data_IF_885923945660
#
_entry.id   IF_885923945660
#
_cell.length_a   1.000
_cell.length_b   1.000
_cell.length_c   1.000
_cell.angle_alpha   90.00
_cell.angle_beta   90.00
_cell.angle_gamma   90.00
#
_symmetry.space_group_name_H-M   'P 1'
#
loop_
_entity.id
_entity.type
_entity.pdbx_description
1 polymer ?
#
# COMPACT_ATOMS: atom_id res chain seq x y z
N UNK A 1 -41.24 17.30 25.36
CA UNK A 1 -40.49 16.35 24.15
C UNK A 1 -39.49 16.93 23.73
N UNK A 2 -37.85 16.04 24.18
CA UNK A 2 -36.85 16.67 24.25
C UNK A 2 -36.56 16.19 22.98
N UNK A 3 -36.19 16.60 21.75
CA UNK A 3 -35.62 15.42 20.61
C UNK A 3 -34.35 15.47 21.07
N UNK A 4 -33.61 13.78 21.01
CA UNK A 4 -32.44 13.26 20.75
C UNK A 4 -31.83 14.18 19.76
N UNK A 5 -31.10 14.70 19.52
CA UNK A 5 -29.90 15.10 18.35
C UNK A 5 -29.24 13.88 18.23
N UNK A 6 -29.23 12.96 17.15
CA UNK A 6 -28.01 11.88 17.44
C UNK A 6 -26.93 12.76 16.53
N UNK A 7 -25.77 12.56 17.34
CA UNK A 7 -24.74 12.71 16.94
C UNK A 7 -24.08 12.11 15.77
N UNK A 8 -24.46 13.08 14.49
CA UNK A 8 -23.82 12.19 13.52
C UNK A 8 -22.01 12.56 14.01
N UNK A 9 -21.84 11.26 12.90
CA UNK A 9 -19.90 10.79 12.82
C UNK A 9 -19.55 11.32 12.29
N UNK A 10 -18.99 12.79 13.07
CA UNK A 10 -17.52 13.41 12.45
C UNK A 10 -16.76 12.59 11.73
N UNK A 11 -17.14 12.83 9.97
CA UNK A 11 -15.95 11.91 8.90
C UNK A 11 -14.74 13.06 9.27
N UNK A 12 -13.55 12.09 9.89
CA UNK A 12 -12.53 12.46 9.79
C UNK A 12 -11.22 12.52 8.18
N UNK A 13 -12.46 12.71 7.28
CA UNK A 13 -11.99 13.17 5.72
C UNK A 13 -10.85 13.88 5.67
N UNK A 14 -10.88 14.91 6.24
CA UNK A 14 -9.98 16.13 5.28
C UNK A 14 -8.82 16.14 5.44
N UNK A 15 -7.22 15.71 5.75
CA UNK A 15 -6.20 16.14 5.67
C UNK A 15 -5.80 15.36 4.31
N UNK A 16 -6.11 14.14 3.81
CA UNK A 16 -5.39 13.31 2.66
C UNK A 16 -6.64 14.02 1.55
N UNK A 17 -7.76 14.51 1.78
CA UNK A 17 -8.66 14.64 0.64
C UNK A 17 -8.56 16.29 -0.10
N UNK A 18 -7.97 16.90 1.17
CA UNK A 18 -8.60 18.29 0.62
C UNK A 18 -6.60 19.15 0.76
N UNK A 19 -5.59 18.62 0.41
CA UNK A 19 -4.16 19.27 0.74
C UNK A 19 -3.60 19.37 -0.65
N UNK A 20 -3.27 20.41 -1.08
CA UNK A 20 -2.23 21.15 -1.54
C UNK A 20 -1.01 21.37 -0.70
N UNK A 21 -1.04 20.39 0.52
CA UNK A 21 0.35 20.60 1.44
C UNK A 21 1.41 19.80 0.15
N UNK A 22 2.61 20.30 0.02
CA UNK A 22 3.41 19.49 -0.14
C UNK A 22 4.07 18.36 0.60
N UNK A 23 3.93 17.46 -0.09
CA UNK A 23 4.82 16.27 1.09
C UNK A 23 5.69 16.57 1.55
N UNK A 24 6.39 15.81 2.46
CA UNK A 24 7.75 16.05 2.87
C UNK A 24 8.25 15.20 2.76
N UNK A 25 8.62 14.62 1.91
CA UNK A 25 9.66 13.88 1.49
C UNK A 25 11.02 13.16 1.74
N UNK A 26 11.37 12.60 2.25
CA UNK A 26 12.54 12.54 3.15
C UNK A 26 13.05 11.19 2.96
N UNK A 27 14.33 10.98 2.94
CA UNK A 27 15.02 10.01 2.86
C UNK A 27 14.27 8.77 4.15
N UNK A 28 13.88 7.84 4.15
CA UNK A 28 13.35 7.09 5.26
C UNK A 28 13.96 5.73 5.35
N UNK A 29 14.43 5.25 6.23
CA UNK A 29 14.97 3.39 6.60
C UNK A 29 13.43 2.36 6.02
N UNK A 30 13.39 1.59 5.64
CA UNK A 30 12.80 0.85 5.67
C UNK A 30 12.06 -0.08 6.76
N UNK A 31 13.26 0.11 7.97
CA UNK A 31 12.65 -0.43 8.59
C UNK A 31 11.31 0.20 9.54
N UNK A 32 11.07 1.35 9.12
CA UNK A 32 10.18 2.19 9.86
C UNK A 32 8.96 1.83 8.64
N UNK A 33 9.02 1.16 7.47
CA UNK A 33 7.81 0.53 6.74
C UNK A 33 7.39 -0.93 7.83
N UNK A 34 8.48 -1.84 7.78
CA UNK A 34 8.22 -3.16 8.62
C UNK A 34 7.87 -2.73 9.59
N UNK A 35 8.52 -2.17 10.67
CA UNK A 35 7.66 -1.49 12.09
C UNK A 35 6.15 -1.14 11.89
N UNK A 36 6.12 -0.76 11.06
CA UNK A 36 4.68 0.04 10.96
C UNK A 36 3.79 -1.00 10.78
N UNK A 37 3.92 -1.89 9.92
CA UNK A 37 3.27 -3.04 9.56
C UNK A 37 3.15 -4.21 10.16
N UNK A 38 4.35 -4.11 11.29
CA UNK A 38 4.45 -4.96 12.63
C UNK A 38 3.86 -4.56 13.63
N UNK A 39 3.30 -2.71 13.35
CA UNK A 39 2.47 -2.62 14.75
C UNK A 39 0.87 -2.49 14.34
N UNK A 40 0.76 -2.66 13.20
CA UNK A 40 -0.98 -3.14 12.68
C UNK A 40 -1.47 -4.45 12.90
N UNK A 41 -0.46 -5.32 12.26
CA UNK A 41 -0.58 -6.76 12.54
C UNK A 41 -1.62 -7.26 13.80
N UNK A 42 -0.95 -7.08 14.76
CA UNK A 42 -1.40 -7.89 16.37
C UNK A 42 -2.93 -7.44 16.68
N UNK A 43 -2.98 -5.90 16.06
CA UNK A 43 -4.37 -5.34 16.89
C UNK A 43 -5.65 -5.73 15.92
N UNK A 44 -5.45 -6.49 14.46
CA UNK A 44 -6.55 -7.07 13.87
C UNK A 44 -6.19 -8.37 13.45
N UNK A 45 -5.76 -9.30 14.51
CA UNK A 45 -5.74 -10.43 14.10
C UNK A 45 -6.05 -11.80 15.52
N UNK A 46 -7.34 -11.64 14.82
CA UNK A 46 -8.53 -12.93 15.45
C UNK A 46 -8.12 -14.23 15.45
N UNK A 47 -6.92 -14.87 15.14
CA UNK A 47 -6.51 -16.23 14.98
C UNK A 47 -5.50 -16.36 14.70
N UNK A 48 -4.98 -17.62 14.16
CA UNK A 48 -3.46 -17.95 13.53
C UNK A 48 -3.20 -17.41 12.52
N UNK A 49 -2.50 -16.19 11.92
CA UNK A 49 -2.25 -16.04 10.89
C UNK A 49 -0.82 -16.14 11.02
N UNK A 50 -0.30 -16.95 9.70
CA UNK A 50 1.34 -16.73 9.63
C UNK A 50 1.93 -15.78 8.71
N UNK A 51 2.69 -14.64 9.69
CA UNK A 51 3.17 -13.59 9.13
C UNK A 51 4.89 -13.92 8.83
N UNK A 52 5.04 -13.27 6.98
CA UNK A 52 6.03 -13.41 6.83
C UNK A 52 6.75 -12.22 6.11
N UNK A 53 8.18 -11.56 6.47
CA UNK A 53 8.54 -10.30 6.02
C UNK A 53 9.95 -10.68 5.33
N UNK A 54 9.68 -10.44 3.87
CA UNK A 54 11.33 -10.66 3.68
C UNK A 54 11.54 -9.18 3.26
N UNK A 55 12.93 -9.06 3.54
CA UNK A 55 13.72 -7.89 3.12
C UNK A 55 15.00 -9.00 1.60
N UNK A 56 15.19 -8.34 0.70
CA UNK A 56 15.75 -8.62 -0.49
C UNK A 56 17.05 -7.87 -0.56
N UNK A 57 16.93 -6.22 0.16
CA UNK A 57 18.29 -6.00 0.64
C UNK A 57 18.42 -5.49 1.65
N UNK A 58 19.31 -4.96 2.34
CA UNK A 58 19.81 -4.86 3.53
C UNK A 58 19.90 -3.43 3.45
N UNK A 59 20.17 -2.13 4.56
CA UNK A 59 19.41 -1.13 4.64
C UNK A 59 19.07 -0.12 3.31
N UNK A 60 18.10 -0.37 3.31
CA UNK A 60 17.21 -0.13 1.76
C UNK A 60 16.93 1.32 2.32
N UNK A 61 16.87 2.32 1.80
CA UNK A 61 16.22 3.81 1.83
C UNK A 61 14.99 4.18 1.07
N UNK A 62 14.06 4.50 1.33
CA UNK A 62 12.82 4.90 0.52
C UNK A 62 13.07 6.83 0.50
N UNK A 63 12.57 6.66 -0.35
CA UNK A 63 11.74 8.64 -0.48
C UNK A 63 10.46 8.88 -0.33
N UNK A 64 10.41 9.01 0.97
CA UNK A 64 8.84 8.87 1.34
C UNK A 64 8.42 10.03 2.51
N UNK A 65 7.41 10.33 2.27
CA UNK A 65 6.75 11.11 3.68
C UNK A 65 5.71 9.77 4.17
N UNK A 66 6.70 9.57 5.67
CA UNK A 66 6.53 8.15 6.61
C UNK A 66 4.95 8.74 7.53
N UNK A 67 4.80 9.96 7.65
CA UNK A 67 3.27 9.79 8.32
C UNK A 67 2.51 9.46 7.49
N UNK A 68 2.49 10.21 6.06
CA UNK A 68 1.00 9.26 4.62
C UNK A 68 1.40 7.96 4.89
N UNK A 69 2.88 7.79 4.85
CA UNK A 69 3.07 6.48 4.19
C UNK A 69 2.87 5.56 5.49
N UNK A 70 2.51 5.83 6.87
CA UNK A 70 2.14 4.71 7.94
C UNK A 70 0.50 4.77 7.82
N UNK A 71 -0.11 5.72 7.35
CA UNK A 71 -1.76 5.51 7.02
C UNK A 71 -2.10 4.61 5.72
N UNK A 72 -1.45 5.20 4.89
CA UNK A 72 -1.46 4.15 3.66
C UNK A 72 -1.10 2.74 3.98
N UNK A 73 0.04 2.12 4.78
CA UNK A 73 0.15 1.05 5.02
C UNK A 73 -0.91 0.24 6.11
N UNK A 74 -1.35 1.40 7.02
CA UNK A 74 -2.27 0.72 8.38
C UNK A 74 -3.45 0.37 7.19
N UNK A 75 -4.23 1.75 6.65
CA UNK A 75 -5.44 0.70 5.65
C UNK A 75 -5.14 -0.17 4.57
N UNK A 76 -4.26 -0.47 4.22
CA UNK A 76 -3.84 -1.91 3.67
C UNK A 76 -3.65 -2.72 4.18
N UNK A 77 -2.84 -2.90 5.17
CA UNK A 77 -2.95 -4.40 6.09
C UNK A 77 -3.98 -4.20 6.74
N UNK A 78 -5.04 -3.49 7.22
CA UNK A 78 -6.40 -4.08 8.28
C UNK A 78 -6.97 -4.40 6.72
N UNK A 79 -6.87 -4.02 5.51
CA UNK A 79 -8.25 -4.56 4.35
C UNK A 79 -7.71 -5.59 4.41
N UNK A 80 -6.32 -5.88 4.30
CA UNK A 80 -5.54 -6.91 4.09
C UNK A 80 -6.43 -8.29 5.37
N UNK A 81 -6.22 -8.51 6.49
CA UNK A 81 -6.65 -8.81 7.42
C UNK A 81 -8.23 -8.58 7.64
N UNK A 82 -8.72 -8.09 7.22
CA UNK A 82 -10.37 -7.72 7.27
C UNK A 82 -10.80 -8.74 6.15
N UNK A 83 -10.22 -9.04 5.01
CA UNK A 83 -10.35 -10.21 4.16
C UNK A 83 -10.03 -11.64 4.17
N UNK A 84 -8.90 -11.59 5.19
CA UNK A 84 -8.30 -12.78 5.31
C UNK A 84 -9.83 -13.71 6.63
N UNK A 85 -9.52 -14.69 6.22
CA UNK A 85 -9.91 -16.25 7.27
C UNK A 85 -9.40 -15.82 8.37
N UNK A 86 -10.46 -16.62 9.33
CA UNK A 86 -9.69 -17.21 10.69
C UNK A 86 -8.38 -17.51 10.68
N UNK A 87 -7.75 -18.15 9.96
CA UNK A 87 -6.16 -18.87 9.14
C UNK A 87 -5.74 -18.60 8.01
N UNK A 88 -5.01 -17.89 7.94
CA UNK A 88 -4.27 -17.05 6.49
C UNK A 88 -2.72 -16.91 6.88
N UNK A 89 -2.40 -16.78 5.65
CA UNK A 89 -0.63 -16.14 5.71
C UNK A 89 -0.95 -14.63 5.07
N UNK A 90 -0.30 -14.14 6.09
CA UNK A 90 0.00 -12.48 5.70
C UNK A 90 1.47 -12.30 5.61
N UNK A 91 2.29 -11.75 4.10
CA UNK A 91 3.58 -11.58 3.48
C UNK A 91 3.61 -10.28 3.20
N UNK A 92 4.98 -9.44 3.60
CA UNK A 92 5.61 -8.20 3.34
C UNK A 92 6.97 -8.98 2.58
N UNK A 93 6.68 -7.71 1.51
CA UNK A 93 7.96 -8.36 0.65
C UNK A 93 8.25 -7.14 -0.04
N UNK A 94 9.80 -6.54 0.12
CA UNK A 94 10.23 -5.47 -0.16
C UNK A 94 11.57 -5.94 -0.80
N UNK A 95 12.04 -4.93 -1.68
CA UNK A 95 13.08 -5.20 -2.56
C UNK A 95 13.27 -4.03 -3.32
N UNK A 96 13.81 -3.64 -4.65
CA UNK A 96 14.29 -2.31 -5.35
C UNK A 96 13.82 -3.21 -6.91
N UNK A 97 13.20 -2.65 -7.92
CA UNK A 97 12.76 -3.46 -8.94
C UNK A 97 13.20 -2.58 -10.14
N UNK A 98 13.56 -2.81 -11.31
CA UNK A 98 14.02 -2.05 -12.48
C UNK A 98 13.30 -2.47 -13.71
N UNK A 99 12.74 -1.52 -14.30
CA UNK A 99 11.70 -2.21 -15.20
C UNK A 99 12.52 -1.73 -16.18
N UNK A 100 12.12 -2.22 -17.41
CA UNK A 100 12.75 -1.96 -18.60
C UNK A 100 11.70 -1.97 -19.52
N UNK A 101 12.34 -1.17 -20.66
CA UNK A 101 11.04 0.40 -21.50
C UNK A 101 10.72 -0.76 -22.12
N UNK A 102 10.46 -1.97 -22.80
CA UNK A 102 9.54 -2.71 -23.11
C UNK A 102 8.29 -3.37 -22.74
N UNK A 103 8.63 -3.53 -20.82
CA UNK A 103 7.36 -3.41 -20.62
C UNK A 103 6.64 -2.38 -20.32
N UNK A 104 6.96 -1.22 -20.37
CA UNK A 104 6.08 0.25 -20.55
C UNK A 104 4.89 0.20 -21.65
N UNK A 105 4.79 -0.30 -23.12
CA UNK A 105 3.99 -0.47 -23.96
C UNK A 105 3.00 -0.80 -23.82
N UNK A 106 2.96 -1.77 -22.77
CA UNK A 106 1.50 -2.54 -22.37
C UNK A 106 1.01 -2.16 -21.47
N UNK A 107 1.11 -1.63 -20.14
CA UNK A 107 0.08 -1.05 -19.34
C UNK A 107 -0.18 0.79 -19.54
N UNK A 108 -1.53 0.22 -18.99
CA UNK A 108 -1.90 2.01 -19.24
C UNK A 108 -1.38 3.26 -18.24
N UNK A 109 -0.43 2.91 -16.84
CA UNK A 109 0.21 3.59 -16.23
C UNK A 109 1.44 3.02 -15.96
N UNK A 110 2.25 3.56 -16.81
CA UNK A 110 3.47 3.00 -16.63
C UNK A 110 4.37 3.54 -15.86
N UNK A 111 5.32 2.31 -15.29
CA UNK A 111 6.12 2.11 -14.13
C UNK A 111 7.79 2.59 -14.91
N UNK A 112 8.24 3.69 -14.78
CA UNK A 112 9.48 3.60 -15.46
C UNK A 112 11.09 3.68 -15.22
N UNK A 113 11.76 2.78 -15.67
CA UNK A 113 12.76 2.97 -14.41
C UNK A 113 13.20 2.29 -13.17
N UNK A 114 13.99 2.15 -12.34
CA UNK A 114 14.07 1.69 -10.85
C UNK A 114 13.01 2.18 -9.72
N UNK A 115 12.98 1.38 -8.69
CA UNK A 115 11.92 1.78 -7.82
C UNK A 115 11.95 1.11 -7.16
N UNK A 116 11.79 1.48 -5.87
CA UNK A 116 11.58 0.04 -4.22
C UNK A 116 10.09 -0.14 -4.50
N UNK A 117 10.15 -1.17 -4.71
CA UNK A 117 8.76 -1.98 -4.32
C UNK A 117 8.36 -2.74 -2.78
N UNK A 118 7.29 -2.41 -3.01
CA UNK A 118 6.68 -3.13 -1.43
C UNK A 118 5.35 -3.65 -1.72
N UNK A 119 5.56 -5.25 -1.71
CA UNK A 119 3.97 -6.13 -1.94
C UNK A 119 3.57 -6.40 -0.56
N UNK A 120 2.46 -6.65 -0.49
CA UNK A 120 1.43 -6.71 0.50
C UNK A 120 0.89 -7.99 0.30
N UNK A 121 1.11 -9.62 0.52
CA UNK A 121 0.03 -10.52 0.16
C UNK A 121 -0.75 -11.07 1.20
N UNK A 122 -1.96 -11.35 1.04
CA UNK A 122 -2.93 -11.93 2.24
C UNK A 122 -3.70 -13.03 1.46
N UNK A 123 -3.53 -14.26 1.63
CA UNK A 123 -4.24 -15.40 1.17
C UNK A 123 -5.44 -15.29 1.97
N UNK A 124 -6.87 -14.40 1.19
CA UNK A 124 -8.13 -14.57 1.16
C UNK A 124 -9.33 -15.09 -0.10
N UNK A 125 -10.04 -14.89 0.12
CA UNK A 125 -10.93 -15.55 -1.07
C UNK A 125 -10.69 -14.65 -2.46
N UNK A 126 -9.72 -13.73 -2.43
CA UNK A 126 -9.53 -12.63 -3.70
C UNK A 126 -10.64 -11.81 -4.32
N UNK A 127 -10.88 -10.83 -5.16
CA UNK A 127 -11.37 -10.21 -5.79
C UNK A 127 -11.81 -10.55 -7.11
N UNK A 128 -13.14 -10.11 -7.67
CA UNK A 128 -13.37 -10.20 -9.13
C UNK A 128 -12.66 -9.11 -9.46
N UNK A 129 -12.66 -9.65 -11.46
CA UNK A 129 -11.68 -8.62 -12.15
C UNK A 129 -12.73 -7.10 -11.99
N UNK A 130 -14.12 -7.22 -12.01
CA UNK A 130 -14.92 -5.95 -12.07
C UNK A 130 -14.84 -4.98 -10.91
N UNK A 131 -14.48 -6.15 -9.92
CA UNK A 131 -13.89 -5.10 -8.20
C UNK A 131 -13.10 -4.73 -7.80
N UNK A 132 -12.23 -5.46 -8.68
CA UNK A 132 -10.26 -4.91 -8.85
C UNK A 132 -10.54 -3.81 -9.33
N UNK A 133 -11.49 -3.25 -10.38
CA UNK A 133 -11.71 -2.00 -11.51
C UNK A 133 -11.79 -0.71 -10.50
N UNK A 134 -12.61 -1.14 -9.95
CA UNK A 134 -13.24 -0.04 -8.48
C UNK A 134 -12.75 -0.09 -6.96
N UNK A 135 -12.05 -1.04 -6.58
CA UNK A 135 -11.36 -1.14 -5.28
C UNK A 135 -10.85 0.12 -4.91
N UNK A 136 -10.12 1.13 -6.05
CA UNK A 136 -9.92 2.62 -5.16
C UNK A 136 -10.44 3.66 -5.20
N UNK A 137 -12.04 3.46 -6.09
CA UNK A 137 -13.39 4.87 -5.84
C UNK A 137 -13.47 4.76 -4.45
N UNK A 138 -13.52 6.33 -4.23
CA UNK A 138 -13.61 6.47 -2.21
C UNK A 138 -15.28 6.00 -2.38
N UNK A 139 -15.61 5.53 -1.71
CA UNK A 139 -16.76 4.88 -0.84
C UNK A 139 -17.21 3.80 -1.27
N UNK A 140 -16.23 2.89 -2.15
CA UNK A 140 -16.35 1.76 -2.68
C UNK A 140 -16.31 0.81 -1.92
N UNK A 141 -17.00 -0.49 -1.15
CA UNK A 141 -16.42 -1.76 -0.27
C UNK A 141 -17.98 -2.44 -0.71
N UNK A 142 -17.35 -3.70 -0.29
CA UNK A 142 -17.99 -5.17 0.00
C UNK A 142 -18.23 -5.08 1.00
N UNK A 143 -17.87 -4.63 2.21
CA UNK A 143 -18.13 -5.06 3.49
C UNK A 143 -19.37 -4.11 4.42
N UNK A 144 -20.00 -4.88 5.21
CA UNK A 144 -21.19 -4.22 5.74
C UNK A 144 -20.96 -3.28 6.22
N UNK A 145 -19.92 -3.27 7.02
CA UNK A 145 -19.31 -2.05 8.33
C UNK A 145 -18.38 -1.13 7.23
N UNK A 146 -17.51 -1.62 6.58
CA UNK A 146 -17.17 -0.49 5.84
C UNK A 146 -17.74 1.13 5.15
N UNK A 147 -16.40 1.90 5.30
CA UNK A 147 -17.00 3.39 5.00
C UNK A 147 -16.04 3.27 3.38
N UNK A 148 -15.59 2.34 2.63
CA UNK A 148 -14.79 2.52 1.27
C UNK A 148 -14.21 3.28 0.84
N UNK A 149 -13.28 4.11 1.90
CA UNK A 149 -12.68 5.16 2.01
C UNK A 149 -10.47 4.69 2.20
N UNK A 150 -10.52 3.82 2.90
CA UNK A 150 -8.85 2.98 3.19
C UNK A 150 -8.22 2.94 1.72
N UNK A 151 -8.54 2.06 0.72
CA UNK A 151 -7.94 1.73 -0.11
C UNK A 151 -7.87 3.47 -1.16
N UNK A 152 -8.95 3.76 -1.27
CA UNK A 152 -9.16 5.48 -2.01
C UNK A 152 -7.80 6.48 -1.15
N UNK A 153 -7.66 6.35 -0.15
CA UNK A 153 -7.02 7.18 0.65
C UNK A 153 -5.35 6.50 0.77
N UNK A 154 -5.18 5.02 0.53
CA UNK A 154 -4.01 4.80 0.34
C UNK A 154 -3.18 5.16 -1.10
N UNK A 155 -4.30 4.57 -2.25
CA UNK A 155 -4.27 5.16 -3.52
C UNK A 155 -4.01 6.69 -3.88
N UNK A 156 -4.68 7.48 -3.02
CA UNK A 156 -4.17 9.08 -3.57
C UNK A 156 -2.77 9.39 -2.94
N UNK A 157 -2.31 8.61 -1.43
CA UNK A 157 -0.92 9.25 -0.67
C UNK A 157 0.02 8.56 -1.89
N UNK A 158 -0.17 7.02 -2.26
CA UNK A 158 0.96 6.34 -2.93
C UNK A 158 1.06 7.38 -4.22
N UNK A 159 0.04 7.94 -5.05
CA UNK A 159 -0.10 8.33 -6.84
C UNK A 159 0.06 9.69 -6.84
N UNK A 160 0.04 10.68 -5.37
CA UNK A 160 -0.12 12.08 -5.66
C UNK A 160 0.78 12.67 -4.70
N UNK A 161 1.38 11.77 -3.25
CA UNK A 161 2.28 12.52 -2.78
C UNK A 161 3.28 12.06 -3.04
N UNK A 162 3.41 10.50 -3.37
CA UNK A 162 4.71 9.95 -3.64
C UNK A 162 5.37 9.86 -4.79
N UNK A 163 4.42 10.05 -5.84
CA UNK A 163 4.69 9.88 -7.53
C UNK A 163 4.71 8.51 -7.66
N UNK A 164 4.41 7.59 -7.07
CA UNK A 164 4.52 5.81 -6.78
C UNK A 164 3.78 5.66 -7.59
N UNK A 165 2.83 4.33 -7.99
CA UNK A 165 2.37 3.48 -8.08
C UNK A 165 1.78 2.66 -7.63
N UNK A 166 0.37 1.90 -7.49
CA UNK A 166 -0.55 1.18 -6.73
C UNK A 166 -0.91 -0.25 -7.47
N UNK A 167 -1.03 -1.06 -7.29
CA UNK A 167 -1.42 -2.45 -8.23
C UNK A 167 -2.00 -3.09 -7.42
N UNK A 168 -3.01 -3.82 -8.10
CA UNK A 168 -3.65 -5.31 -7.32
C UNK A 168 -3.53 -5.81 -7.84
N UNK A 169 -2.85 -7.54 -7.55
CA UNK A 169 -3.36 -8.57 -8.25
C UNK A 169 -4.22 -9.73 -7.46
N UNK A 170 -5.18 -10.21 -7.85
CA UNK A 170 -5.97 -11.17 -7.13
C UNK A 170 -6.12 -12.47 -8.28
N UNK A 171 -6.47 -13.77 -7.89
CA UNK A 171 -6.66 -14.56 -7.89
C UNK A 171 -7.67 -15.40 -7.36
N UNK A 172 -8.31 -15.93 -7.51
CA UNK A 172 -9.12 -16.47 -6.54
C UNK A 172 -8.94 -17.85 -6.55
N UNK A 173 -8.72 -17.77 -4.79
CA UNK A 173 -8.25 -18.52 -4.14
C UNK A 173 -6.77 -18.32 -3.67
N UNK A 174 -5.92 -17.67 -4.15
CA UNK A 174 -4.63 -17.57 -3.63
C UNK A 174 -4.49 -16.14 -2.83
N UNK A 175 -5.44 -15.61 -3.15
CA UNK A 175 -5.84 -14.53 -2.08
C UNK A 175 -5.56 -12.70 -3.06
N UNK A 176 -5.10 -11.88 -1.99
CA UNK A 176 -5.05 -10.54 -2.85
C UNK A 176 -3.08 -10.06 -2.64
N UNK A 177 -2.89 -9.47 -3.20
CA UNK A 177 -1.36 -8.91 -3.30
C UNK A 177 -1.68 -7.39 -4.00
N UNK A 178 -1.40 -6.47 -2.82
CA UNK A 178 -1.16 -5.08 -3.36
C UNK A 178 0.08 -4.71 -3.45
N UNK A 179 0.55 -4.30 -4.72
CA UNK A 179 1.88 -3.82 -4.81
C UNK A 179 2.10 -2.11 -5.37
N UNK A 180 2.56 -1.76 -4.30
CA UNK A 180 3.34 -0.20 -4.54
C UNK A 180 5.19 -0.25 -4.83
N UNK A 181 5.18 0.62 -5.76
CA UNK A 181 5.90 1.34 -6.38
C UNK A 181 6.22 2.32 -6.14
N UNK A 182 7.74 2.78 -5.56
CA UNK A 182 8.27 3.93 -5.32
C UNK A 182 9.12 4.69 -6.15
N UNK A 183 9.00 5.75 -6.69
CA UNK A 183 10.71 5.98 -7.55
C UNK A 183 11.57 6.38 -6.07
N UNK A 184 12.79 6.01 -7.16
CA UNK A 184 14.04 5.79 -6.23
C UNK A 184 14.30 7.43 -6.45
N UNK A 185 15.39 7.99 -5.55
CA UNK A 185 16.05 8.98 -5.41
C UNK A 185 16.90 8.94 -7.07
N UNK A 186 17.09 10.15 -7.38
CA UNK A 186 18.28 10.85 -8.40
C UNK A 186 19.42 10.09 -8.20
N UNK A 187 19.67 10.11 -6.46
CA UNK A 187 21.45 9.37 -5.83
C UNK A 187 21.35 8.01 -6.50
N UNK A 188 20.10 7.66 -6.11
CA UNK A 188 20.19 5.98 -5.99
C UNK A 188 20.37 5.27 -7.41
N UNK A 189 19.57 6.51 -8.44
CA UNK A 189 19.74 5.38 -9.82
C UNK A 189 20.95 6.04 -10.30
N UNK A 190 22.18 6.85 -9.96
CA UNK A 190 23.74 7.16 -10.12
C UNK A 190 24.28 6.33 -9.37
N UNK A 191 23.66 5.89 -8.63
CA UNK A 191 24.44 4.65 -7.92
C UNK A 191 24.00 3.13 -8.32
N UNK A 192 23.03 3.23 -8.77
CA UNK A 192 22.98 1.37 -9.84
C UNK A 192 23.11 1.65 -10.62
N UNK A 193 23.47 2.58 -11.44
CA UNK A 193 24.23 3.22 -13.16
C UNK A 193 25.70 2.86 -12.70
N UNK A 194 26.41 2.87 -11.31
CA UNK A 194 27.83 2.59 -11.15
C UNK A 194 28.46 1.64 -10.59
N UNK A 195 27.55 0.86 -10.40
CA UNK A 195 27.96 -0.83 -10.09
C UNK A 195 28.72 -1.44 -11.59
N UNK A 196 29.96 -1.80 -11.62
CA UNK A 196 30.14 -2.16 -12.83
C UNK A 196 29.65 -3.40 -12.62
N UNK A 197 29.22 -4.39 -14.06
CA UNK A 197 28.40 -5.46 -14.39
C UNK A 197 29.87 -6.28 -13.79
N UNK A 198 29.80 -7.16 -12.62
CA UNK A 198 30.21 -8.55 -12.42
C UNK A 198 30.58 -9.56 -13.93
#
# INVERSE_FOLDING_TARGET
>A
MEGSLRKQPQIKILPALSATESSRLREADIDEVVKTVQGVLPQHVDGDVDVTITLLEKNLKILADMALMKEALTDLVRNAMDAMPRYGKFSLAINQVNFEIESLLKADDPIVGACDFISLAGTDVGVDEKIKEKIFEPFFTTKTTGNGLGLAIAYRIIKRHHDGRIRVESRVGPGIEVNIYLPLTKLEIVNMLSIPAG
#
